data_IF_057186749524
#
_entry.id   IF_057186749524
#
_cell.length_a   1.000
_cell.length_b   1.000
_cell.length_c   1.000
_cell.angle_alpha   90.00
_cell.angle_beta   90.00
_cell.angle_gamma   90.00
#
_symmetry.space_group_name_H-M   'P 1'
#
loop_
_entity.id
_entity.type
_entity.pdbx_description
1 polymer ?
#
# COMPACT_ATOMS: atom_id res chain seq x y z
N UNK A 1 -15.70 3.97 -9.00
CA UNK A 1 -14.94 2.83 -8.13
C UNK A 1 -13.69 2.89 -7.43
N UNK A 2 -13.42 3.85 -6.97
CA UNK A 2 -12.43 4.26 -5.50
C UNK A 2 -13.18 3.70 -4.71
N UNK A 3 -14.14 3.90 -4.15
CA UNK A 3 -14.94 3.42 -3.16
C UNK A 3 -14.71 2.22 -2.38
N UNK A 4 -14.54 1.09 -3.13
CA UNK A 4 -14.27 -0.04 -2.98
C UNK A 4 -12.85 -0.84 -2.75
N UNK A 5 -12.04 0.22 -3.08
CA UNK A 5 -10.57 0.01 -2.34
C UNK A 5 -10.30 0.15 -0.67
N UNK A 6 -11.61 1.74 -0.60
CA UNK A 6 -11.31 2.49 0.57
C UNK A 6 -11.82 1.54 1.97
N UNK A 7 -12.86 0.81 0.97
CA UNK A 7 -13.68 -0.25 2.01
C UNK A 7 -13.23 -1.44 2.36
N UNK A 8 -12.82 -2.17 0.95
CA UNK A 8 -11.74 -2.86 1.67
C UNK A 8 -10.99 -2.87 2.57
N UNK A 9 -9.64 -1.44 2.13
CA UNK A 9 -8.89 -1.44 3.05
C UNK A 9 -9.18 -1.16 4.47
N UNK A 10 -10.58 -0.79 4.77
CA UNK A 10 -11.63 -0.27 6.00
C UNK A 10 -12.16 -2.01 6.75
N UNK A 11 -12.12 -2.71 5.69
CA UNK A 11 -12.53 -4.20 6.18
C UNK A 11 -11.42 -4.77 6.92
N UNK A 12 -10.09 -4.72 6.40
CA UNK A 12 -8.77 -5.43 7.00
C UNK A 12 -9.13 -5.17 8.48
N UNK A 13 -8.87 -5.90 9.24
CA UNK A 13 -8.61 -6.45 10.75
C UNK A 13 -6.99 -6.10 11.21
N UNK A 14 -7.17 -5.56 12.14
CA UNK A 14 -5.97 -4.49 13.12
C UNK A 14 -4.90 -5.60 12.70
N UNK A 15 -4.87 -6.64 12.90
CA UNK A 15 -3.15 -8.06 12.76
C UNK A 15 -3.13 -7.41 11.10
N UNK A 16 -3.65 -7.71 10.03
CA UNK A 16 -3.08 -7.15 8.65
C UNK A 16 -3.06 -5.78 8.03
N UNK A 17 -3.58 -4.68 9.31
CA UNK A 17 -3.91 -3.49 8.22
C UNK A 17 -2.33 -2.39 9.45
N UNK A 18 -2.01 -2.39 8.35
CA UNK A 18 -0.40 -0.99 9.08
C UNK A 18 -0.99 0.04 10.28
N UNK A 19 -0.44 0.48 10.80
CA UNK A 19 -0.70 1.62 11.02
C UNK A 19 -0.80 3.30 10.40
N UNK A 20 -1.66 3.49 10.63
CA UNK A 20 -1.98 5.05 9.76
C UNK A 20 -1.11 5.88 9.62
N UNK A 21 0.13 6.00 10.39
CA UNK A 21 1.67 6.66 10.12
C UNK A 21 2.28 5.81 8.84
N UNK A 22 2.16 4.42 9.38
CA UNK A 22 3.09 3.53 8.45
C UNK A 22 2.34 4.13 6.62
N UNK A 23 0.96 3.72 6.81
CA UNK A 23 -0.06 3.90 5.58
C UNK A 23 0.37 4.78 5.07
N UNK A 24 0.44 5.87 5.66
CA UNK A 24 0.84 7.71 5.00
C UNK A 24 1.40 7.46 4.43
N UNK A 25 2.75 7.21 5.36
CA UNK A 25 4.36 7.08 4.56
C UNK A 25 4.16 6.43 3.33
N UNK A 26 3.79 5.03 3.32
CA UNK A 26 3.75 4.80 2.26
C UNK A 26 3.37 4.90 1.09
N UNK A 27 1.57 5.23 1.63
CA UNK A 27 1.55 6.37 0.20
C UNK A 27 2.03 7.47 -0.41
N UNK A 28 2.56 8.23 0.30
CA UNK A 28 3.40 9.18 0.17
C UNK A 28 4.89 9.44 -0.56
N UNK A 29 5.04 8.18 -0.41
CA UNK A 29 6.28 7.12 -1.19
C UNK A 29 5.80 7.05 -2.82
N UNK A 30 4.56 6.44 -3.04
CA UNK A 30 3.74 6.06 -4.01
C UNK A 30 3.45 7.55 -4.65
N UNK A 31 2.85 8.10 -4.10
CA UNK A 31 2.57 9.64 -4.59
C UNK A 31 3.79 10.38 -5.36
N UNK A 32 5.05 9.80 -4.73
CA UNK A 32 6.48 10.49 -5.91
C UNK A 32 7.09 9.55 -6.74
N UNK A 33 6.24 8.36 -6.65
CA UNK A 33 6.91 7.26 -7.65
C UNK A 33 5.88 7.07 -9.09
N UNK A 34 6.83 7.32 -10.41
CA UNK A 34 6.32 7.43 -11.59
C UNK A 34 5.82 6.18 -12.18
N UNK A 35 5.61 4.94 -11.37
CA UNK A 35 4.77 4.19 -11.63
C UNK A 35 3.38 4.07 -10.91
N UNK A 36 3.11 4.79 -10.32
CA UNK A 36 1.84 5.50 -9.84
C UNK A 36 0.96 6.20 -11.27
N UNK A 37 -0.34 5.05 -11.27
CA UNK A 37 -0.88 5.84 -12.62
C UNK A 37 -2.49 5.63 -11.54
N UNK A 38 -3.23 6.28 -11.64
CA UNK A 38 -4.32 6.67 -10.77
C UNK A 38 -5.39 5.75 -9.41
N UNK A 39 -4.15 5.70 -8.62
CA UNK A 39 -4.45 5.22 -7.84
C UNK A 39 -3.62 3.34 -7.39
N UNK A 40 -3.18 3.16 -8.82
CA UNK A 40 -2.60 1.95 -9.32
C UNK A 40 -1.50 1.66 -9.24
N UNK A 41 -0.02 0.83 -9.25
CA UNK A 41 1.05 0.68 -9.45
C UNK A 41 1.05 0.06 -10.44
N UNK A 42 1.39 0.69 -11.45
CA UNK A 42 2.03 0.15 -12.61
C UNK A 42 3.19 -1.60 -13.23
N UNK A 43 3.91 -1.19 -12.00
CA UNK A 43 4.73 -2.66 -11.50
C UNK A 43 4.32 -3.76 -11.11
N UNK A 44 3.02 -3.56 -10.26
CA UNK A 44 2.46 -5.13 -9.31
C UNK A 44 0.70 -5.14 -10.36
N UNK A 45 -0.34 -4.04 -10.48
CA UNK A 45 -0.81 -3.86 -10.96
C UNK A 45 -2.23 -3.61 -9.94
N UNK A 46 -1.42 -3.58 -8.36
CA UNK A 46 -2.75 -3.44 -7.66
C UNK A 46 -2.97 -2.14 -7.19
N UNK A 47 -3.82 -1.60 -6.31
CA UNK A 47 -4.11 -0.55 -5.95
C UNK A 47 -3.14 -0.34 -4.76
N UNK A 48 -2.43 1.26 -4.82
CA UNK A 48 -1.44 1.35 -3.85
C UNK A 48 -1.94 1.51 -2.51
N UNK A 49 -3.13 1.40 -2.66
CA UNK A 49 -4.09 1.82 -1.19
C UNK A 49 -4.27 0.61 -0.36
N UNK A 50 -4.78 -0.31 -0.82
CA UNK A 50 -4.46 -1.71 -0.48
C UNK A 50 -3.59 -2.36 -0.05
N UNK A 51 -2.68 -2.11 -1.04
CA UNK A 51 -1.09 -2.90 -0.66
C UNK A 51 -0.37 -1.97 0.55
N UNK A 52 -0.46 -0.54 0.38
CA UNK A 52 -0.14 0.12 1.66
C UNK A 52 -0.27 -0.55 2.68
N UNK A 53 -1.68 -0.69 2.70
CA UNK A 53 -2.43 -0.83 4.13
C UNK A 53 -2.02 -2.65 4.73
N UNK A 54 -1.60 -3.24 3.92
CA UNK A 54 -1.55 -4.04 4.59
C UNK A 54 -0.06 -4.59 4.98
N UNK A 55 0.40 -4.79 6.62
CA UNK A 55 1.62 -5.25 7.31
C UNK A 55 2.63 -5.89 6.00
N UNK A 56 2.22 -7.23 5.80
CA UNK A 56 3.02 -8.31 4.99
C UNK A 56 3.12 -7.91 4.02
N UNK A 57 3.01 -6.85 3.27
CA UNK A 57 3.16 -6.35 1.90
C UNK A 57 4.39 -5.36 1.71
N UNK A 58 4.91 -5.43 1.18
CA UNK A 58 6.34 -4.31 0.03
C UNK A 58 6.31 -2.92 -0.74
N UNK A 59 6.71 -3.13 -1.29
CA UNK A 59 6.77 -1.97 -2.82
C UNK A 59 7.17 -3.06 -3.09
N UNK A 60 6.73 -3.78 -4.70
CA UNK A 60 6.98 -4.52 -5.81
C UNK A 60 8.34 -3.66 -6.74
N UNK A 61 8.69 -2.56 -5.94
CA UNK A 61 10.14 -2.14 -6.77
C UNK A 61 11.18 -2.77 -6.52
N UNK A 62 12.72 -2.83 -7.23
CA UNK A 62 13.83 -3.37 -6.63
C UNK A 62 14.93 -2.37 -7.44
N UNK A 63 15.39 -2.10 -6.11
CA UNK A 63 15.22 -1.91 -4.67
C UNK A 63 13.46 -1.42 -4.01
N UNK A 64 13.65 -2.24 -3.11
CA UNK A 64 12.12 -1.70 -2.35
C UNK A 64 11.80 -0.23 -2.14
N UNK A 65 11.16 0.34 -2.40
CA UNK A 65 11.21 1.91 -1.89
C UNK A 65 10.50 2.40 -0.79
N UNK A 66 9.41 0.81 0.09
CA UNK A 66 9.42 0.70 1.68
C UNK A 66 9.37 -0.66 1.64
N UNK A 67 9.35 -1.34 2.71
CA UNK A 67 9.09 -2.60 3.35
C UNK A 67 7.99 -2.81 3.79
N UNK A 68 7.60 -4.13 4.13
CA UNK A 68 6.59 -4.80 4.82
C UNK A 68 7.10 -4.80 6.35
N UNK A 69 6.15 -4.60 7.03
CA UNK A 69 6.42 -5.04 8.53
C UNK A 69 6.63 -5.82 8.63
N UNK A 70 7.63 -6.56 9.69
CA UNK A 70 7.59 -8.05 10.18
C UNK A 70 6.85 -8.27 10.73
N UNK A 71 6.02 -9.00 10.97
CA UNK A 71 4.85 -9.48 11.77
C UNK A 71 5.90 -10.61 12.84
N UNK A 72 6.31 -10.08 13.65
CA UNK A 72 7.19 -11.34 14.45
C UNK A 72 5.91 -12.03 14.84
#
# INVERSE_FOLDING_TARGET
>A
MAKLVRDYVDSLSADEKTDEATYTARLNICRTCDDLHSGTCALCGCYVEARAAKKRQGCPDVPEMWGAEEAE
#
